data_IF_321196107452
#
_entry.id   IF_321196107452
#
_cell.length_a   1.000
_cell.length_b   1.000
_cell.length_c   1.000
_cell.angle_alpha   90.00
_cell.angle_beta   90.00
_cell.angle_gamma   90.00
#
_symmetry.space_group_name_H-M   'P 1'
#
loop_
_entity.id
_entity.type
_entity.pdbx_description
1 polymer ?
#
# COMPACT_ATOMS: atom_id res chain seq x y z
N UNK A 1 12.60 3.97 -55.41
CA UNK A 1 11.73 2.61 -54.08
C UNK A 1 10.81 2.17 -55.10
N UNK A 2 11.04 1.01 -55.11
CA UNK A 2 9.68 -0.28 -55.97
C UNK A 2 8.41 0.58 -54.77
N UNK A 3 7.08 -0.02 -55.31
CA UNK A 3 5.99 0.26 -54.25
C UNK A 3 5.75 -0.77 -53.81
N UNK A 4 6.90 -1.73 -54.12
CA UNK A 4 5.83 -2.83 -53.09
C UNK A 4 6.55 -2.40 -51.82
N UNK A 5 7.95 -2.21 -51.62
CA UNK A 5 8.74 -1.40 -50.49
C UNK A 5 8.03 -0.19 -49.37
N UNK A 6 7.29 0.76 -50.26
CA UNK A 6 6.95 1.87 -49.82
C UNK A 6 4.99 1.43 -49.19
N UNK A 7 4.58 0.91 -49.94
CA UNK A 7 3.31 0.38 -49.52
C UNK A 7 3.42 -0.58 -47.96
N UNK A 8 4.16 -1.37 -47.56
CA UNK A 8 5.11 -2.55 -46.43
C UNK A 8 5.31 -1.30 -45.70
N UNK A 9 6.10 -0.58 -45.79
CA UNK A 9 6.84 0.70 -45.06
C UNK A 9 4.94 1.60 -44.06
N UNK A 10 4.41 1.88 -45.16
CA UNK A 10 3.07 2.85 -44.75
C UNK A 10 2.41 1.69 -43.75
N UNK A 11 2.07 0.28 -44.28
CA UNK A 11 1.14 -0.35 -43.59
C UNK A 11 2.13 -0.45 -41.89
N UNK A 12 3.15 -0.74 -41.95
CA UNK A 12 4.15 -1.02 -40.52
C UNK A 12 4.12 0.77 -39.55
N UNK A 13 4.23 1.87 -40.63
CA UNK A 13 4.02 2.88 -39.69
C UNK A 13 2.22 3.06 -39.09
N UNK A 14 1.48 2.77 -40.11
CA UNK A 14 0.22 2.61 -39.00
C UNK A 14 -0.10 1.98 -38.02
N UNK A 15 0.28 0.56 -38.02
CA UNK A 15 0.33 -0.74 -36.84
C UNK A 15 1.09 0.16 -36.19
N UNK A 16 2.66 1.13 -36.06
CA UNK A 16 2.89 1.73 -34.71
C UNK A 16 1.81 2.81 -34.53
N UNK A 17 1.55 3.42 -35.11
CA UNK A 17 0.59 4.88 -34.97
C UNK A 17 -0.85 4.33 -33.98
N UNK A 18 -1.13 3.04 -34.36
CA UNK A 18 -2.43 2.44 -33.74
C UNK A 18 -2.10 1.83 -32.57
N UNK A 19 -0.74 1.27 -31.99
CA UNK A 19 0.24 0.54 -30.66
C UNK A 19 0.13 1.91 -30.17
N UNK A 20 0.89 3.36 -30.48
CA UNK A 20 0.88 3.74 -29.82
C UNK A 20 -0.70 4.78 -29.27
N UNK A 21 -1.58 4.60 -30.21
CA UNK A 21 -3.04 4.94 -29.46
C UNK A 21 -3.44 3.99 -28.44
N UNK A 22 -3.01 2.98 -28.71
CA UNK A 22 -3.60 1.92 -27.98
C UNK A 22 -3.19 1.94 -26.47
N UNK A 23 -1.60 2.48 -26.28
CA UNK A 23 -0.81 2.22 -25.03
C UNK A 23 -1.04 3.86 -24.16
N UNK A 24 -1.42 4.71 -25.04
CA UNK A 24 -2.16 6.09 -24.54
C UNK A 24 -3.23 6.12 -23.67
N UNK A 25 -3.92 5.14 -24.80
CA UNK A 25 -5.53 4.68 -24.11
C UNK A 25 -5.31 4.35 -23.11
N UNK A 26 -4.26 2.94 -22.81
CA UNK A 26 -4.54 2.26 -21.69
C UNK A 26 -3.85 2.89 -20.12
N UNK A 27 -3.01 4.25 -20.80
CA UNK A 27 -2.71 5.19 -19.70
C UNK A 27 -3.67 6.22 -19.40
N UNK A 28 -4.72 6.79 -20.25
CA UNK A 28 -5.45 7.49 -19.77
C UNK A 28 -6.34 6.72 -18.90
N UNK A 29 -7.01 5.52 -19.63
CA UNK A 29 -7.82 4.79 -18.56
C UNK A 29 -7.21 4.24 -16.93
N UNK A 30 -6.02 4.04 -16.48
CA UNK A 30 -5.26 3.53 -15.73
C UNK A 30 -5.60 5.32 -14.51
N UNK A 31 -5.55 6.43 -15.39
CA UNK A 31 -5.19 7.40 -14.56
C UNK A 31 -6.92 7.46 -13.99
N UNK A 32 -7.40 7.52 -15.14
CA UNK A 32 -8.52 7.77 -14.93
C UNK A 32 -9.52 7.04 -13.63
N UNK A 33 -9.32 5.73 -13.23
CA UNK A 33 -9.41 5.08 -12.63
C UNK A 33 -8.68 5.14 -10.66
N UNK A 34 -7.30 5.76 -11.27
CA UNK A 34 -6.65 6.56 -9.83
C UNK A 34 -7.42 7.31 -9.26
N UNK A 35 -7.82 8.59 -10.40
CA UNK A 35 -8.77 9.43 -10.07
C UNK A 35 -9.42 9.17 -9.46
N UNK A 36 -10.68 8.09 -10.32
CA UNK A 36 -11.65 7.97 -9.42
C UNK A 36 -11.21 7.46 -7.80
N UNK A 37 -10.30 6.39 -7.27
CA UNK A 37 -10.07 6.09 -6.17
C UNK A 37 -10.05 7.01 -5.43
N UNK A 38 -8.95 8.05 -5.78
CA UNK A 38 -8.44 9.52 -4.88
C UNK A 38 -10.07 9.97 -4.29
N UNK A 39 -10.60 10.19 -5.75
CA UNK A 39 -11.59 11.01 -5.15
C UNK A 39 -12.95 10.58 -4.13
N UNK A 40 -12.74 9.26 -4.22
CA UNK A 40 -13.71 8.30 -3.19
C UNK A 40 -13.17 8.63 -1.77
N UNK A 41 -11.99 8.35 -1.79
CA UNK A 41 -10.96 8.08 -0.34
C UNK A 41 -11.01 9.66 -0.03
N UNK A 42 -10.80 10.42 -0.89
CA UNK A 42 -11.07 12.07 -0.54
C UNK A 42 -12.90 12.21 0.21
N UNK A 43 -13.64 11.72 -0.41
CA UNK A 43 -14.89 11.51 0.23
C UNK A 43 -15.18 10.72 1.59
N UNK A 44 -14.76 10.00 1.23
CA UNK A 44 -14.91 8.89 2.82
C UNK A 44 -14.17 9.76 4.02
N UNK A 45 -12.90 10.39 3.42
CA UNK A 45 -12.31 11.24 4.97
C UNK A 45 -12.81 12.43 4.57
N UNK A 46 -13.79 13.09 4.08
CA UNK A 46 -14.30 14.12 4.51
C UNK A 46 -15.75 13.95 5.48
N UNK A 47 -16.31 12.27 5.15
CA UNK A 47 -17.40 11.77 6.15
C UNK A 47 -16.70 11.50 6.97
N UNK A 48 -15.68 11.16 7.65
CA UNK A 48 -14.83 10.46 8.85
C UNK A 48 -14.40 12.41 9.49
N UNK A 49 -14.16 13.32 9.09
CA UNK A 49 -14.40 14.56 9.87
C UNK A 49 -15.42 14.51 9.96
N UNK A 50 -16.74 13.56 10.21
CA UNK A 50 -18.12 14.49 10.45
C UNK A 50 -18.58 15.50 9.34
N UNK A 51 -18.47 15.66 8.09
CA UNK A 51 -18.97 16.57 7.37
C UNK A 51 -19.69 15.98 6.58
N UNK A 52 -20.66 16.25 6.16
CA UNK A 52 -22.31 15.74 5.55
C UNK A 52 -21.77 15.30 3.86
N UNK A 53 -22.11 13.78 3.66
CA UNK A 53 -21.67 13.69 2.17
C UNK A 53 -23.37 14.43 1.39
N UNK A 54 -22.24 15.14 0.57
CA UNK A 54 -23.54 15.88 -0.35
C UNK A 54 -22.97 15.58 -2.08
N UNK A 55 -24.08 15.67 -2.63
CA UNK A 55 -23.99 15.50 -4.42
C UNK A 55 -23.37 14.20 -4.68
N UNK A 56 -23.33 12.88 -4.37
CA UNK A 56 -23.16 11.52 -4.16
C UNK A 56 -24.48 11.32 -5.16
N UNK A 57 -23.71 10.96 -6.62
CA UNK A 57 -24.42 9.79 -6.95
C UNK A 57 -24.55 8.50 -6.76
N UNK A 58 -25.09 7.38 -7.10
CA UNK A 58 -25.57 6.19 -7.25
C UNK A 58 -24.23 5.21 -7.57
N UNK A 59 -23.40 5.47 -7.76
CA UNK A 59 -22.13 4.99 -8.25
C UNK A 59 -20.93 5.01 -7.35
N UNK A 60 -21.11 6.62 -6.93
CA UNK A 60 -20.27 6.64 -5.89
C UNK A 60 -20.19 6.24 -4.72
N UNK A 61 -21.53 5.81 -4.48
CA UNK A 61 -21.80 5.31 -3.37
C UNK A 61 -21.59 3.49 -3.49
N UNK A 62 -21.64 3.09 -4.36
CA UNK A 62 -21.30 2.02 -4.69
C UNK A 62 -20.29 1.58 -4.66
N UNK A 63 -19.10 2.83 -5.46
CA UNK A 63 -17.97 3.04 -5.55
C UNK A 63 -17.03 2.64 -4.15
N UNK A 64 -17.39 3.76 -3.21
CA UNK A 64 -17.52 3.97 -1.79
C UNK A 64 -17.54 2.50 -1.22
N UNK A 65 -18.98 1.52 -1.08
CA UNK A 65 -19.33 0.72 -0.34
C UNK A 65 -17.95 -0.37 -0.90
N UNK A 66 -17.94 -0.69 -2.18
CA UNK A 66 -16.72 -1.89 -2.54
C UNK A 66 -15.29 -0.96 -1.71
N UNK A 67 -14.79 0.31 -1.90
CA UNK A 67 -13.93 0.47 -1.14
C UNK A 67 -14.11 0.36 0.40
N UNK A 68 -14.82 0.77 1.20
CA UNK A 68 -14.99 0.24 2.76
C UNK A 68 -14.67 -1.33 2.64
N UNK A 69 -15.53 -2.16 2.06
CA UNK A 69 -15.25 -3.66 2.32
C UNK A 69 -13.97 -4.34 1.59
N UNK A 70 -13.21 -4.05 0.48
CA UNK A 70 -11.54 -3.91 0.78
C UNK A 70 -10.90 -3.45 2.04
N UNK A 71 -11.19 -1.89 2.63
CA UNK A 71 -10.52 -1.78 3.41
C UNK A 71 -10.54 -2.58 5.00
N UNK A 72 -11.72 -2.94 5.19
CA UNK A 72 -12.62 -3.76 5.93
C UNK A 72 -11.44 -5.33 5.93
N UNK A 73 -11.78 -6.06 4.47
CA UNK A 73 -11.17 -7.01 4.76
C UNK A 73 -9.60 -7.08 4.63
N UNK A 74 -8.99 -6.17 4.98
CA UNK A 74 -7.21 -5.52 4.79
C UNK A 74 -7.27 -5.76 6.11
N UNK A 75 -8.04 -4.56 6.98
CA UNK A 75 -8.15 -4.71 8.57
C UNK A 75 -8.32 -5.97 9.22
N UNK A 76 -8.96 -6.81 8.83
CA UNK A 76 -9.37 -8.05 9.34
C UNK A 76 -7.85 -8.61 9.11
N UNK A 77 -7.62 -8.80 8.35
CA UNK A 77 -6.52 -9.39 7.91
C UNK A 77 -5.40 -8.85 8.31
N UNK A 78 -4.73 -8.19 8.25
CA UNK A 78 -3.65 -7.50 9.32
C UNK A 78 -3.47 -7.61 10.72
N UNK A 79 -5.59 -7.27 11.58
CA UNK A 79 -5.56 -7.98 13.33
C UNK A 79 -5.18 -9.19 12.98
N UNK A 80 -5.47 -10.63 12.20
CA UNK A 80 -5.08 -11.71 12.30
C UNK A 80 -3.45 -12.18 12.22
N UNK A 81 -3.21 -11.35 11.39
CA UNK A 81 -1.56 -11.24 11.08
C UNK A 81 -0.82 -11.17 12.08
N UNK A 82 -0.98 -10.01 12.73
CA UNK A 82 -0.60 -9.57 14.33
C UNK A 82 -0.89 -10.46 14.86
N UNK A 83 -1.74 -11.36 15.59
CA UNK A 83 -2.31 -12.23 16.95
C UNK A 83 -1.20 -13.32 16.10
N UNK A 84 -1.13 -13.81 15.12
CA UNK A 84 -0.74 -15.10 14.46
C UNK A 84 1.33 -14.76 14.90
N UNK A 85 1.74 -13.32 14.60
CA UNK A 85 2.99 -13.23 15.39
C UNK A 85 3.33 -13.08 16.36
N UNK A 86 2.25 -12.70 17.13
CA UNK A 86 2.14 -12.38 18.58
C UNK A 86 2.07 -14.07 19.77
N UNK A 87 1.61 -14.78 19.10
CA UNK A 87 1.56 -16.38 19.47
C UNK A 87 3.22 -16.82 19.11
N UNK A 88 3.93 -16.47 18.27
CA UNK A 88 5.06 -16.72 17.52
C UNK A 88 6.05 -16.60 18.77
N UNK A 89 5.91 -15.36 19.03
CA UNK A 89 6.77 -14.59 20.27
C UNK A 89 6.38 -15.46 21.42
N UNK A 90 5.38 -16.09 21.76
CA UNK A 90 5.43 -16.30 23.04
C UNK A 90 6.05 -17.45 22.52
N UNK A 91 5.61 -18.39 22.02
CA UNK A 91 6.91 -19.55 21.89
C UNK A 91 8.10 -19.63 21.46
N UNK A 92 9.28 -18.52 21.56
CA UNK A 92 10.60 -18.40 21.34
C UNK A 92 10.85 -18.64 22.70
N UNK A 93 11.67 -19.43 23.19
CA UNK A 93 12.54 -19.80 24.49
C UNK A 93 13.29 -18.25 24.47
N UNK A 94 12.83 -18.04 25.98
CA UNK A 94 13.76 -16.43 26.63
C UNK A 94 15.32 -17.08 26.31
N UNK A 95 16.12 -16.61 25.60
CA UNK A 95 17.78 -16.52 25.43
C UNK A 95 18.04 -16.09 26.72
N UNK A 96 18.30 -16.54 27.66
CA UNK A 96 19.03 -15.94 29.04
C UNK A 96 20.00 -14.88 28.86
N UNK A 97 20.09 -14.03 29.11
CA UNK A 97 21.57 -13.19 29.32
C UNK A 97 22.44 -13.50 30.43
N UNK A 98 23.80 -13.75 30.16
CA UNK A 98 24.57 -14.24 30.55
C UNK A 98 25.07 -13.46 31.96
N UNK A 99 25.54 -13.49 33.39
CA UNK A 99 25.51 -12.58 34.50
C UNK A 99 26.71 -11.74 33.93
N UNK A 100 26.93 -10.65 34.23
CA UNK A 100 27.97 -9.91 34.05
C UNK A 100 28.86 -10.59 35.56
N UNK A 101 29.83 -11.03 35.30
CA UNK A 101 31.18 -11.28 36.12
C UNK A 101 30.86 -10.26 36.91
N UNK A 102 31.23 -10.70 38.61
CA UNK A 102 31.41 -9.61 39.64
C UNK A 102 32.87 -9.88 39.98
N UNK A 103 33.85 -8.70 39.86
CA UNK A 103 34.95 -8.22 40.30
C UNK A 103 35.34 -7.78 41.04
N UNK A 104 35.21 -8.87 41.99
CA UNK A 104 35.34 -8.28 43.71
C UNK A 104 36.99 -8.28 43.49
N UNK A 105 37.55 -7.26 44.34
CA UNK A 105 38.37 -6.73 45.04
C UNK A 105 38.33 -5.23 45.59
N UNK A 106 37.54 -5.31 46.55
CA UNK A 106 38.19 -5.11 47.87
C UNK A 106 39.30 -4.86 48.23
N UNK A 107 39.50 -3.23 49.21
CA UNK A 107 40.45 -2.88 50.46
C UNK A 107 40.09 -1.60 50.80
N UNK A 108 39.27 -1.55 51.64
CA UNK A 108 39.08 -1.22 53.41
C UNK A 108 40.27 0.38 53.18
N UNK A 109 39.51 1.65 53.61
CA UNK A 109 40.28 2.07 54.87
C UNK A 109 39.31 3.32 55.25
N UNK A 110 39.16 3.53 56.53
CA UNK A 110 38.30 3.72 57.77
C UNK A 110 38.06 4.94 57.53
N UNK A 111 36.84 5.43 57.75
CA UNK A 111 36.17 6.53 59.07
C UNK A 111 36.64 7.48 59.47
N UNK A 112 36.56 8.75 59.66
CA UNK A 112 36.38 9.08 60.61
C UNK A 112 36.05 11.10 60.21
N UNK A 113 35.09 11.52 61.30
CA UNK A 113 34.27 12.83 61.53
C UNK A 113 33.65 13.64 60.46
#
# INVERSE_FOLDING_TARGET
MPEGEQNKKMVTHEMLLKQRIKKEQEKLNKLKKQNREKQIQMLMNQCLTGKPLTGLDFNDLEDMGSMINETLKDIVAKIKSRKEEELVEMDQPSVAQPPMHASVTDENFHDTT
#
